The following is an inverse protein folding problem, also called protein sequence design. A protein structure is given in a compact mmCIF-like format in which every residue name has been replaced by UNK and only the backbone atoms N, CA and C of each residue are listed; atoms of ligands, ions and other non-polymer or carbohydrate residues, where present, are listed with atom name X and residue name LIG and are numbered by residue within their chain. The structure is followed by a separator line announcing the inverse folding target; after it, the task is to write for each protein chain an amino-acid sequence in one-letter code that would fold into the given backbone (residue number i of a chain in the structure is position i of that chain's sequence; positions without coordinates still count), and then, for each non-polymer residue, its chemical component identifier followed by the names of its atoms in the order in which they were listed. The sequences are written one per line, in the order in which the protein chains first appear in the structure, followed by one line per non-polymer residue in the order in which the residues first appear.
data_IF_550421956301
#
_entry.id   IF_550421956301
#
_cell.length_a   1.000
_cell.length_b   1.000
_cell.length_c   1.000
_cell.angle_alpha   90.00
_cell.angle_beta   90.00
_cell.angle_gamma   90.00
#
_symmetry.space_group_name_H-M   'P 1'
#
loop_
_entity.id
_entity.type
_entity.pdbx_description
1 polymer ?
#
# COMPACT_ATOMS: atom_id res chain seq x y z
N UNK A 1 -38.65 1.82 -7.01
CA UNK A 1 -37.99 0.44 -6.71
C UNK A 1 -36.92 0.45 -5.35
N UNK A 2 -36.47 -0.71 -5.15
CA UNK A 2 -35.77 -1.01 -3.97
C UNK A 2 -35.01 0.32 -3.78
N UNK A 3 -34.05 0.58 -3.11
CA UNK A 3 -32.45 1.65 -3.05
C UNK A 3 -31.40 0.50 -3.22
N UNK A 4 -31.09 0.55 -4.33
CA UNK A 4 -29.68 0.15 -4.53
C UNK A 4 -28.48 -0.01 -3.46
N UNK A 5 -27.91 -0.91 -3.22
CA UNK A 5 -27.08 -0.78 -1.88
C UNK A 5 -25.31 -1.18 -2.36
N UNK A 6 -24.70 -0.34 -1.92
CA UNK A 6 -23.11 -0.31 -2.37
C UNK A 6 -22.36 -0.58 -0.85
N UNK A 7 -21.72 -1.91 -0.82
CA UNK A 7 -20.41 -2.29 0.02
C UNK A 7 -19.62 -1.61 -0.12
N UNK A 8 -18.21 -1.22 1.11
CA UNK A 8 -17.36 -0.03 0.85
C UNK A 8 -16.19 -1.07 1.65
N UNK A 9 -15.12 -1.95 1.44
CA UNK A 9 -14.33 -1.51 2.41
C UNK A 9 -12.78 -1.13 2.26
N UNK A 10 -11.81 -1.00 2.95
CA UNK A 10 -10.47 -0.73 2.88
C UNK A 10 -9.42 -2.10 3.52
N UNK A 11 -8.87 -2.63 2.47
CA UNK A 11 -8.14 -3.70 2.82
C UNK A 11 -6.23 -3.51 3.14
N UNK A 12 -5.74 -4.57 3.63
CA UNK A 12 -4.04 -4.48 3.94
C UNK A 12 -3.67 -3.25 4.63
N UNK A 13 -2.40 -2.71 4.57
CA UNK A 13 -2.11 -1.79 4.84
C UNK A 13 -2.74 -0.57 4.99
N UNK A 14 -3.16 0.47 5.69
CA UNK A 14 -3.90 1.50 6.05
C UNK A 14 -2.52 2.69 5.53
N UNK A 15 -3.69 3.90 4.31
CA UNK A 15 -2.73 4.99 4.20
C UNK A 15 -3.40 6.39 4.41
N UNK A 16 -2.50 7.47 3.87
CA UNK A 16 -3.40 8.74 4.17
C UNK A 16 -3.69 8.97 3.05
N UNK A 17 -5.20 9.79 2.64
CA UNK A 17 -6.24 9.48 1.86
C UNK A 17 -7.38 8.25 1.77
N UNK A 18 -7.18 7.53 2.21
CA UNK A 18 -8.48 6.46 2.80
C UNK A 18 -9.63 7.33 3.04
N UNK A 19 -9.74 7.95 3.92
CA UNK A 19 -10.94 8.42 4.89
C UNK A 19 -11.39 9.25 3.73
N UNK A 20 -10.66 10.13 3.24
CA UNK A 20 -10.93 11.34 1.64
C UNK A 20 -11.68 10.38 0.79
N UNK A 21 -10.84 9.44 0.43
CA UNK A 21 -12.00 8.45 -0.58
C UNK A 21 -13.14 8.17 -0.38
N UNK A 22 -13.49 7.52 1.25
CA UNK A 22 -14.57 6.84 1.75
C UNK A 22 -15.53 7.91 1.60
N UNK A 23 -15.01 9.20 2.33
CA UNK A 23 -16.07 10.27 2.39
C UNK A 23 -16.88 10.17 0.72
N UNK A 24 -15.82 10.71 0.17
CA UNK A 24 -16.53 11.17 -1.31
C UNK A 24 -17.37 10.03 -2.06
N UNK A 25 -16.99 8.88 -1.97
CA UNK A 25 -17.72 7.38 -2.46
C UNK A 25 -19.52 7.74 -1.54
N UNK A 26 -19.02 7.86 -0.01
CA UNK A 26 -20.90 7.96 0.61
C UNK A 26 -21.48 8.88 0.31
N UNK A 27 -20.81 10.07 0.26
CA UNK A 27 -22.01 11.03 -0.24
C UNK A 27 -22.70 11.06 -1.66
N UNK A 28 -21.40 10.94 -2.68
CA UNK A 28 -21.88 10.89 -3.71
C UNK A 28 -22.81 9.99 -3.59
N UNK A 29 -22.69 8.23 -3.32
CA UNK A 29 -23.75 7.13 -3.15
C UNK A 29 -24.98 7.90 -2.63
N UNK A 30 -24.79 8.63 -1.37
CA UNK A 30 -25.95 9.09 -0.42
C UNK A 30 -27.02 10.02 -1.39
N UNK A 31 -26.26 10.67 -2.32
CA UNK A 31 -27.08 12.32 -3.21
C UNK A 31 -27.67 11.40 -4.53
N UNK A 32 -27.60 10.28 -4.53
CA UNK A 32 -27.76 9.59 -5.91
C UNK A 32 -28.89 7.79 -5.43
N UNK A 33 -29.03 8.38 -3.95
CA UNK A 33 -30.19 7.48 -3.37
C UNK A 33 -29.28 6.04 -3.23
N UNK A 34 -28.20 5.97 -2.97
CA UNK A 34 -27.55 4.60 -2.49
C UNK A 34 -27.60 3.87 -1.24
N UNK A 35 -27.83 2.97 -0.81
CA UNK A 35 -27.59 2.48 0.48
C UNK A 35 -26.20 2.12 0.66
N UNK A 36 -25.69 2.45 2.11
CA UNK A 36 -24.05 2.53 1.97
C UNK A 36 -23.38 1.74 3.10
N UNK A 37 -23.23 0.31 2.75
CA UNK A 37 -22.62 -0.64 3.68
C UNK A 37 -20.99 -0.54 3.99
N UNK A 38 -20.22 0.08 5.40
CA UNK A 38 -19.17 0.45 5.39
C UNK A 38 -18.85 -1.26 6.05
N UNK A 39 -17.90 -1.74 5.37
CA UNK A 39 -17.41 -2.92 5.73
C UNK A 39 -16.46 -2.82 6.53
N UNK A 40 -16.18 -3.29 7.61
CA UNK A 40 -14.98 -2.82 8.88
C UNK A 40 -14.11 -4.15 8.79
N UNK A 41 -12.41 -3.58 9.05
CA UNK A 41 -11.97 -4.47 8.65
C UNK A 41 -11.33 -5.46 7.90
N UNK A 42 -11.79 -4.53 6.39
CA UNK A 42 -11.29 -5.15 4.83
C UNK A 42 -12.27 -6.38 5.07
N UNK A 43 -11.18 -7.69 4.41
CA UNK A 43 -12.27 -8.98 4.19
C UNK A 43 -12.67 -9.76 4.79
N UNK A 44 -11.73 -9.26 6.39
CA UNK A 44 -11.77 -9.83 8.29
C UNK A 44 -14.09 -9.20 8.53
N UNK A 45 -14.33 -8.40 7.73
CA UNK A 45 -16.04 -7.73 8.00
C UNK A 45 -16.65 -8.89 7.23
N UNK A 46 -16.28 -9.29 5.81
CA UNK A 46 -17.05 -10.58 5.67
C UNK A 46 -17.00 -11.64 6.20
N UNK A 47 -15.65 -11.95 6.37
CA UNK A 47 -15.33 -13.43 6.95
C UNK A 47 -16.04 -13.87 8.03
N UNK A 48 -15.88 -12.85 9.09
CA UNK A 48 -16.49 -12.68 10.39
C UNK A 48 -17.87 -12.59 10.90
N UNK A 49 -18.38 -12.01 9.32
CA UNK A 49 -19.94 -11.91 10.06
C UNK A 49 -20.78 -12.57 10.31
N UNK A 50 -20.78 -13.66 11.07
CA UNK A 50 -21.92 -14.60 11.76
C UNK A 50 -22.79 -14.35 11.34
N UNK A 51 -23.46 -14.87 10.41
CA UNK A 51 -25.16 -15.07 10.19
C UNK A 51 -26.17 -15.45 10.82
N UNK A 52 -25.78 -16.42 11.73
CA UNK A 52 -26.13 -16.64 13.14
C UNK A 52 -26.48 -16.22 14.27
N UNK A 53 -25.95 -15.12 13.86
CA UNK A 53 -25.54 -14.22 15.51
C UNK A 53 -25.50 -12.66 15.25
N UNK A 54 -26.60 -11.96 14.94
CA UNK A 54 -27.44 -10.78 14.96
C UNK A 54 -26.69 -9.32 15.83
N UNK A 55 -26.13 -10.25 17.14
CA UNK A 55 -25.52 -9.31 17.91
C UNK A 55 -24.02 -8.67 17.39
N UNK A 56 -23.35 -9.63 16.52
CA UNK A 56 -21.83 -8.57 16.16
C UNK A 56 -21.97 -8.25 14.59
N UNK A 57 -23.10 -8.32 14.05
CA UNK A 57 -23.47 -7.69 12.50
C UNK A 57 -22.67 -6.54 12.44
N UNK A 58 -23.61 -5.33 13.67
CA UNK A 58 -22.92 -3.85 13.37
C UNK A 58 -21.48 -3.46 13.61
N UNK A 59 -20.88 -4.46 14.64
CA UNK A 59 -19.25 -4.35 14.32
C UNK A 59 -18.49 -4.34 13.15
N UNK A 60 -18.94 -5.49 12.47
CA UNK A 60 -18.20 -6.18 11.07
C UNK A 60 -19.31 -4.79 9.61
N UNK A 61 -20.20 -4.75 9.70
CA UNK A 61 -20.57 -4.11 8.59
C UNK A 61 -21.75 -3.23 8.95
N UNK A 62 -21.94 -1.64 8.66
CA UNK A 62 -22.43 -0.64 9.65
C UNK A 62 -23.16 0.31 8.13
N UNK A 63 -24.09 0.54 8.36
CA UNK A 63 -24.85 1.19 7.51
C UNK A 63 -24.16 2.84 7.68
N UNK A 64 -23.59 3.63 6.45
CA UNK A 64 -23.15 4.88 6.54
C UNK A 64 -24.17 5.77 6.11
N UNK A 65 -24.17 6.81 7.21
CA UNK A 65 -24.76 8.17 6.79
C UNK A 65 -24.18 9.77 6.29
N UNK A 66 -24.62 10.54 6.18
CA UNK A 66 -23.92 11.66 6.38
C UNK A 66 -22.98 12.11 6.91
N UNK A 67 -23.52 12.06 8.24
CA UNK A 67 -22.81 12.20 9.52
C UNK A 67 -21.48 11.37 9.95
N UNK A 68 -21.62 10.35 9.90
CA UNK A 68 -20.28 9.22 9.92
C UNK A 68 -19.33 9.62 9.27
N UNK A 69 -19.10 10.24 8.18
CA UNK A 69 -17.85 10.57 7.49
C UNK A 69 -18.08 12.11 7.08
N UNK A 70 -18.12 12.66 8.36
CA UNK A 70 -18.51 13.89 8.01
C UNK A 70 -17.31 14.81 8.55
N UNK A 71 -15.76 14.35 8.99
CA UNK A 71 -14.37 14.69 9.53
C UNK A 71 -13.45 13.94 9.47
N UNK A 72 -14.24 12.70 8.71
CA UNK A 72 -12.72 12.18 8.84
C UNK A 72 -11.77 11.98 7.16
N UNK A 73 -11.76 12.74 6.96
CA UNK A 73 -11.46 13.29 5.72
C UNK A 73 -10.20 13.88 6.37
N UNK A 74 -9.86 14.85 7.49
CA UNK A 74 -9.02 15.28 8.31
C UNK A 74 -8.12 14.74 8.85
N UNK A 75 -8.46 13.37 9.00
CA UNK A 75 -6.98 12.54 9.60
C UNK A 75 -6.84 11.21 8.56
N UNK A 76 -5.57 10.87 8.94
CA UNK A 76 -4.72 9.38 8.22
C UNK A 76 -5.71 7.94 8.58
N UNK A 77 -5.35 6.96 7.56
CA UNK A 77 -5.63 5.50 8.12
C UNK A 77 -7.04 5.60 7.33
N UNK A 78 -7.49 4.88 8.16
CA UNK A 78 -9.23 4.39 7.74
C UNK A 78 -10.16 4.41 8.91
N UNK A 79 -11.13 4.94 9.47
CA UNK A 79 -12.02 4.62 9.90
C UNK A 79 -12.73 3.26 10.03
N UNK A 80 -12.73 2.87 8.97
CA UNK A 80 -13.41 1.51 8.85
C UNK A 80 -12.49 0.44 9.16
N UNK A 81 -11.33 0.88 9.79
CA UNK A 81 -10.26 -0.17 10.26
C UNK A 81 -9.93 -1.33 8.90
N UNK A 82 -8.89 -1.67 8.75
CA UNK A 82 -8.20 -3.21 8.00
C UNK A 82 -7.90 -4.28 8.31
N UNK A 83 -7.60 -5.25 7.64
CA UNK A 83 -6.91 -6.50 8.32
C UNK A 83 -6.14 -6.80 7.05
N UNK A 84 -5.34 -7.98 7.33
CA UNK A 84 -4.63 -8.90 6.38
C UNK A 84 -5.60 -10.07 6.43
N UNK A 85 -6.14 -10.52 5.23
CA UNK A 85 -7.13 -11.63 5.52
C UNK A 85 -7.42 -11.75 4.10
N UNK A 86 -6.76 -12.95 3.86
CA UNK A 86 -7.72 -13.42 2.36
C UNK A 86 -8.32 -14.64 2.74
N UNK A 87 -10.14 -14.07 2.09
CA UNK A 87 -10.52 -15.39 2.30
C UNK A 87 -10.28 -17.01 1.44
N UNK A 88 -9.53 -16.19 0.60
CA UNK A 88 -9.17 -17.62 -0.40
C UNK A 88 -8.16 -18.21 0.43
N UNK A 89 -7.57 -17.96 1.26
CA UNK A 89 -6.21 -18.78 1.98
C UNK A 89 -6.51 -18.64 3.27
N UNK A 90 -7.20 -18.96 4.39
CA UNK A 90 -7.35 -18.74 5.38
C UNK A 90 -7.10 -19.88 6.26
N UNK A 91 -6.05 -19.96 6.94
CA UNK A 91 -5.08 -20.63 7.71
C UNK A 91 -6.42 -21.04 9.17
N UNK A 92 -5.94 -22.40 9.50
CA UNK A 92 -6.66 -22.78 10.56
C UNK A 92 -6.79 -21.43 11.97
N UNK A 93 -5.91 -21.34 12.39
CA UNK A 93 -5.74 -20.52 13.44
C UNK A 93 -6.18 -18.98 12.77
N UNK A 94 -7.12 -18.82 11.99
CA UNK A 94 -7.38 -17.41 11.33
C UNK A 94 -8.59 -17.70 11.03
N UNK A 95 -9.06 -19.12 11.17
CA UNK A 95 -10.64 -19.57 11.00
C UNK A 95 -11.61 -18.90 11.99
N UNK A 96 -12.67 -18.39 11.78
CA UNK A 96 -13.93 -18.14 12.66
C UNK A 96 -13.73 -19.32 13.20
N UNK A 97 -14.50 -19.29 14.92
CA UNK A 97 -14.88 -20.54 15.77
C UNK A 97 -16.49 -20.79 14.46
N UNK A 98 -17.08 -20.42 14.29
CA UNK A 98 -18.24 -20.65 13.88
C UNK A 98 -18.30 -21.57 12.18
N UNK A 99 -16.84 -21.52 12.05
CA UNK A 99 -16.71 -21.38 10.68
C UNK A 99 -15.68 -22.86 10.04
N UNK A 100 -15.10 -23.58 11.36
CA UNK A 100 -14.55 -24.32 11.61
C UNK A 100 -14.69 -25.68 11.28
N UNK A 101 -16.31 -26.38 11.97
CA UNK A 101 -17.07 -27.30 11.45
C UNK A 101 -18.28 -27.43 10.64
N UNK A 102 -18.23 -25.95 10.17
CA UNK A 102 -19.01 -25.74 9.06
C UNK A 102 -19.60 -26.40 7.80
N UNK A 103 -20.43 -26.74 6.94
CA UNK A 103 -20.46 -26.74 6.04
C UNK A 103 -19.61 -26.02 4.70
N UNK A 104 -19.19 -24.91 4.81
CA UNK A 104 -18.52 -23.71 4.14
C UNK A 104 -16.88 -23.65 4.11
N UNK A 105 -16.65 -23.64 3.12
CA UNK A 105 -14.99 -23.70 2.85
C UNK A 105 -14.55 -25.00 2.24
N UNK A 106 -13.64 -24.88 1.39
CA UNK A 106 -13.10 -25.93 0.82
C UNK A 106 -11.30 -25.79 0.76
N UNK A 107 -11.31 -27.17 1.04
CA UNK A 107 -9.57 -27.19 1.06
C UNK A 107 -8.76 -26.49 -0.03
N UNK A 108 -7.48 -25.88 0.33
CA UNK A 108 -6.90 -25.52 -0.39
C UNK A 108 -5.47 -26.53 -0.34
N UNK A 109 -4.98 -26.80 0.80
CA UNK A 109 -3.93 -27.71 0.45
C UNK A 109 -4.07 -28.92 1.82
N UNK A 110 -2.73 -29.40 2.26
CA UNK A 110 -2.61 -30.37 3.31
C UNK A 110 -2.28 -30.08 4.43
N UNK A 111 -1.82 -28.84 4.77
CA UNK A 111 -1.71 -27.68 5.84
C UNK A 111 -2.90 -27.62 7.15
N UNK A 112 -4.64 -27.70 6.16
CA UNK A 112 -5.52 -26.84 6.59
C UNK A 112 -6.24 -26.03 6.36
N UNK A 113 -5.74 -24.83 5.31
CA UNK A 113 -6.05 -23.88 4.81
C UNK A 113 -7.37 -24.02 4.20
N UNK A 114 -8.48 -22.77 4.19
CA UNK A 114 -9.55 -23.25 3.43
C UNK A 114 -9.94 -21.89 2.53
N UNK A 115 -10.31 -22.12 1.79
CA UNK A 115 -11.31 -20.78 0.64
C UNK A 115 -12.55 -21.16 1.07
N UNK A 116 -12.86 -19.88 2.16
CA UNK A 116 -14.05 -19.54 2.14
C UNK A 116 -14.42 -18.42 1.24
N UNK A 117 -14.53 -18.79 0.16
CA UNK A 117 -15.34 -17.53 -1.12
C UNK A 117 -16.57 -17.57 -0.96
N UNK A 118 -17.02 -18.83 -1.08
CA UNK A 118 -18.48 -19.41 -0.83
C UNK A 118 -19.44 -18.61 0.56
N UNK A 119 -18.73 -19.00 1.82
CA UNK A 119 -19.22 -18.17 3.01
C UNK A 119 -19.39 -16.59 2.50
N UNK A 120 -18.59 -16.01 1.85
CA UNK A 120 -18.12 -14.56 1.99
C UNK A 120 -19.40 -14.12 0.79
N UNK A 121 -19.63 -14.97 -0.38
CA UNK A 121 -20.41 -14.18 -1.25
C UNK A 121 -22.10 -14.62 -0.67
N UNK A 122 -22.22 -16.11 0.48
CA UNK A 122 -23.40 -16.05 1.20
C UNK A 122 -23.53 -14.36 2.08
N UNK A 123 -22.80 -14.05 2.53
CA UNK A 123 -22.97 -12.64 3.79
C UNK A 123 -23.29 -11.14 2.57
N UNK A 124 -22.40 -11.44 1.23
CA UNK A 124 -22.83 -10.24 0.06
C UNK A 124 -24.14 -10.48 0.04
N UNK A 125 -25.03 -11.79 -0.45
CA UNK A 125 -26.17 -11.82 -0.77
C UNK A 125 -27.09 -11.63 0.49
N UNK A 126 -26.42 -11.91 1.49
CA UNK A 126 -27.18 -11.47 2.74
C UNK A 126 -27.76 -10.18 3.13
N UNK A 127 -26.80 -9.59 3.04
CA UNK A 127 -26.05 -7.99 2.97
C UNK A 127 -27.07 -7.27 2.15
N UNK A 128 -27.68 -7.69 0.80
CA UNK A 128 -28.24 -7.21 -0.03
C UNK A 128 -27.37 -5.98 -0.69
N UNK A 129 -26.01 -6.12 -1.30
CA UNK A 129 -25.02 -5.57 -1.99
C UNK A 129 -24.59 -5.37 -2.95
N UNK A 130 -25.18 -4.70 -4.28
CA UNK A 130 -25.55 -4.89 -5.35
C UNK A 130 -23.71 -4.59 -6.17
N UNK A 131 -23.35 -3.47 -5.36
CA UNK A 131 -21.68 -3.17 -5.74
C UNK A 131 -21.06 -3.05 -4.81
N UNK A 132 -19.71 -4.42 -5.04
CA UNK A 132 -18.35 -3.36 -3.77
C UNK A 132 -17.70 -2.32 -4.23
N UNK A 133 -17.09 -1.63 -3.41
CA UNK A 133 -16.29 -1.12 -3.78
C UNK A 133 -14.98 -1.40 -3.09
N UNK A 134 -13.47 -1.48 -3.47
CA UNK A 134 -12.72 -2.05 -2.80
C UNK A 134 -11.34 -1.55 -2.54
N UNK A 135 -11.01 -1.05 -1.39
CA UNK A 135 -9.78 0.03 -1.62
C UNK A 135 -8.65 -0.74 -1.05
N UNK A 136 -7.58 -0.69 -1.53
CA UNK A 136 -6.69 -1.89 -1.25
C UNK A 136 -5.42 -1.97 -2.15
N UNK A 137 -4.56 -2.41 -1.85
CA UNK A 137 -3.32 -2.64 -2.71
C UNK A 137 -3.40 -4.47 -3.03
N UNK A 138 -2.83 -5.07 -4.08
CA UNK A 138 -2.49 -6.59 -4.64
C UNK A 138 -3.31 -7.30 -4.12
N UNK A 139 -3.04 -7.49 -3.02
CA UNK A 139 -3.87 -8.64 -1.93
C UNK A 139 -5.20 -7.99 -2.14
N UNK A 140 -5.22 -7.13 -1.84
CA UNK A 140 -6.94 -7.24 -1.54
C UNK A 140 -7.88 -6.73 -3.02
N UNK A 141 -6.80 -6.36 -4.11
CA UNK A 141 -7.55 -5.98 -5.22
C UNK A 141 -7.62 -7.59 -6.03
N UNK A 142 -6.33 -8.38 -5.73
CA UNK A 142 -6.49 -9.65 -6.53
C UNK A 142 -8.08 -10.21 -5.31
N UNK A 143 -8.43 -10.31 -4.31
CA UNK A 143 -9.83 -10.97 -3.80
C UNK A 143 -10.47 -10.38 -4.88
N UNK A 144 -10.75 -8.66 -4.80
CA UNK A 144 -12.03 -8.52 -5.58
C UNK A 144 -11.79 -9.17 -7.35
N UNK A 145 -10.54 -8.92 -7.41
CA UNK A 145 -11.03 -9.64 -9.09
C UNK A 145 -11.42 -11.23 -8.79
N UNK A 146 -10.98 -11.98 -7.87
CA UNK A 146 -11.67 -13.27 -8.07
C UNK A 146 -13.34 -13.44 -7.53
N UNK A 147 -13.84 -12.19 -6.87
CA UNK A 147 -15.22 -12.19 -6.90
C UNK A 147 -15.96 -11.31 -7.56
N UNK A 148 -15.43 -10.68 -8.78
CA UNK A 148 -15.85 -10.09 -9.94
C UNK A 148 -15.91 -11.24 -11.26
N UNK A 149 -15.25 -12.80 -11.02
CA UNK A 149 -15.18 -13.47 -11.64
C UNK A 149 -16.29 -15.05 -11.17
N UNK A 150 -16.57 -14.75 -9.89
CA UNK A 150 -18.05 -14.73 -9.18
C UNK A 150 -19.16 -14.16 -9.12
N UNK A 151 -19.19 -13.44 -10.23
CA UNK A 151 -20.06 -12.65 -10.37
C UNK A 151 -20.69 -11.23 -9.38
N UNK A 152 -19.93 -10.99 -8.65
CA UNK A 152 -20.28 -10.27 -7.74
C UNK A 152 -20.02 -8.97 -8.80
N UNK A 153 -20.72 -7.63 -8.60
CA UNK A 153 -20.02 -6.45 -9.16
C UNK A 153 -19.46 -5.92 -8.60
N UNK A 154 -18.03 -5.34 -8.83
CA UNK A 154 -17.15 -4.11 -8.15
C UNK A 154 -16.95 -3.38 -9.23
N UNK A 155 -16.30 -2.47 -8.66
CA UNK A 155 -14.68 -1.64 -8.61
C UNK A 155 -14.02 -1.39 -7.89
N UNK A 156 -12.66 -1.46 -8.12
CA UNK A 156 -11.43 -1.54 -7.46
C UNK A 156 -10.67 0.03 -7.36
N UNK A 157 -10.13 0.50 -5.93
CA UNK A 157 -9.11 1.67 -6.06
C UNK A 157 -8.28 1.00 -5.45
N UNK A 158 -7.17 1.71 -6.26
CA UNK A 158 -5.70 0.97 -5.69
C UNK A 158 -5.21 2.17 -4.76
N UNK A 159 -4.72 1.12 -3.43
CA UNK A 159 -3.92 2.00 -2.23
C UNK A 159 -2.86 1.37 -2.00
N UNK A 160 -1.62 1.91 -1.80
CA UNK A 160 -0.43 1.56 -1.39
C UNK A 160 0.71 2.73 -1.25
N UNK A 161 1.58 2.63 -0.26
CA UNK A 161 2.27 3.70 -0.19
C UNK A 161 3.64 3.02 -0.98
N UNK A 162 3.36 1.62 -1.55
CA UNK A 162 4.69 1.56 -2.00
C UNK A 162 4.69 2.08 -4.00
N UNK A 163 3.33 2.37 -4.38
CA UNK A 163 3.06 2.91 -5.66
C UNK A 163 3.08 1.82 -6.90
N UNK A 164 2.97 0.04 -6.36
CA UNK A 164 3.36 -0.62 -6.92
C UNK A 164 2.13 -1.60 -7.63
N UNK A 165 0.88 -0.82 -7.41
CA UNK A 165 -0.20 -1.56 -8.05
C UNK A 165 -0.39 -1.15 -10.17
N UNK A 166 -0.01 -2.83 -10.56
CA UNK A 166 -0.12 -2.86 -11.98
C UNK A 166 -1.71 -2.09 -12.74
N UNK A 167 -1.47 -1.36 -13.50
CA UNK A 167 -2.12 -0.82 -14.82
C UNK A 167 -1.99 0.52 -13.83
N UNK A 168 -1.51 1.52 -12.98
CA UNK A 168 -2.04 2.91 -12.37
C UNK A 168 -0.29 3.39 -12.23
N UNK A 169 -0.24 4.71 -13.09
CA UNK A 169 0.76 5.10 -12.35
C UNK A 169 0.75 5.69 -10.75
N UNK A 170 -0.51 6.12 -10.32
CA UNK A 170 -0.34 6.96 -8.95
C UNK A 170 -1.51 5.81 -8.06
N UNK A 171 -1.03 5.35 -6.33
CA UNK A 171 -1.40 5.16 -5.71
C UNK A 171 -2.37 5.88 -4.76
N UNK A 172 -3.27 6.18 -4.25
CA UNK A 172 -3.68 6.37 -2.89
C UNK A 172 -2.42 6.24 -1.98
N UNK A 173 -2.02 6.96 -1.26
CA UNK A 173 -1.04 7.30 -0.13
C UNK A 173 0.45 7.38 -0.06
N UNK A 174 1.05 7.06 -1.25
CA UNK A 174 2.21 7.72 -1.92
C UNK A 174 3.10 9.19 -1.85
N UNK A 175 2.11 9.83 -1.73
CA UNK A 175 2.57 11.20 -2.20
C UNK A 175 3.04 11.83 -0.98
N UNK A 176 1.82 11.42 0.21
CA UNK A 176 2.05 11.79 1.72
C UNK A 176 3.21 10.77 2.28
N UNK A 177 3.42 9.82 1.75
CA UNK A 177 5.08 8.55 2.51
C UNK A 177 5.62 9.55 2.08
N UNK A 178 5.86 10.15 0.40
CA UNK A 178 7.49 10.31 -0.04
C UNK A 178 7.52 11.87 0.84
N UNK A 179 6.43 12.93 0.54
CA UNK A 179 6.28 13.86 1.41
C UNK A 179 7.09 14.03 3.11
N UNK A 180 6.33 13.00 3.56
CA UNK A 180 6.75 12.80 5.08
C UNK A 180 8.36 12.22 5.30
N UNK A 181 8.70 11.18 4.39
CA UNK A 181 10.28 10.54 4.37
C UNK A 181 11.22 11.95 3.87
N UNK A 182 10.76 12.82 2.97
CA UNK A 182 11.81 13.82 2.49
C UNK A 182 11.74 14.66 3.88
N UNK A 183 10.65 15.63 4.48
CA UNK A 183 10.51 16.26 6.13
C UNK A 183 11.37 15.85 6.68
N UNK A 184 10.93 14.40 6.79
CA UNK A 184 12.22 13.88 8.26
C UNK A 184 13.36 13.31 7.95
N UNK A 185 14.24 13.06 6.88
CA UNK A 185 15.26 13.17 6.00
C UNK A 185 15.80 14.80 6.15
N UNK A 186 15.46 15.75 5.68
CA UNK A 186 15.49 16.65 6.39
C UNK A 186 16.17 17.55 7.16
N UNK A 187 15.18 17.22 8.44
CA UNK A 187 14.92 16.95 9.51
C UNK A 187 16.16 16.15 10.34
N UNK A 188 16.37 14.84 9.73
CA UNK A 188 17.74 14.09 10.07
C UNK A 188 18.94 14.43 9.79
N UNK A 189 19.50 15.72 8.71
CA UNK A 189 20.24 16.07 8.50
C UNK A 189 21.10 16.82 9.59
N UNK A 190 20.18 17.20 9.97
CA UNK A 190 20.59 18.13 11.08
C UNK A 190 21.79 17.38 11.74
N UNK A 191 21.22 16.56 13.02
CA UNK A 191 22.19 15.74 13.93
C UNK A 191 23.19 14.69 12.78
N UNK A 192 23.20 14.48 11.30
CA UNK A 192 24.09 13.64 10.94
C UNK A 192 25.25 14.18 10.60
N UNK A 193 24.90 15.73 10.03
CA UNK A 193 25.49 16.74 10.12
C UNK A 193 26.50 17.11 10.93
N UNK A 194 26.02 17.74 12.33
CA UNK A 194 26.48 18.16 13.47
C UNK A 194 27.52 17.03 14.08
N UNK A 195 27.27 15.51 13.50
CA UNK A 195 28.10 14.48 14.66
C UNK A 195 28.89 13.95 13.14
N UNK A 196 29.20 14.45 12.00
CA UNK A 196 29.81 14.07 11.21
C UNK A 196 29.78 12.75 10.13
N UNK A 197 28.52 11.92 10.73
CA UNK A 197 28.34 10.51 10.54
C UNK A 197 27.61 10.24 9.31
N UNK A 198 27.54 8.94 8.95
CA UNK A 198 26.91 8.54 7.63
C UNK A 198 24.85 8.12 8.32
N UNK A 199 24.35 9.29 7.50
CA UNK A 199 22.71 8.76 7.78
C UNK A 199 22.72 7.72 6.95
N UNK A 200 21.73 6.52 7.64
CA UNK A 200 21.22 5.78 6.63
C UNK A 200 19.46 5.80 7.00
N UNK A 201 18.87 5.36 5.75
CA UNK A 201 17.38 6.21 6.47
C UNK A 201 16.85 4.47 5.55
N UNK A 202 16.03 3.76 6.70
CA UNK A 202 15.31 2.87 6.21
C UNK A 202 13.61 3.08 5.19
N UNK A 203 13.01 3.03 4.24
CA UNK A 203 11.73 3.25 4.06
C UNK A 203 10.93 2.24 3.77
N UNK A 204 9.69 2.05 3.59
CA UNK A 204 8.76 1.02 2.92
C UNK A 204 9.28 0.93 1.49
N UNK A 205 8.76 -0.70 0.98
CA UNK A 205 9.07 -0.39 -0.49
C UNK A 205 9.80 -2.34 -0.69
N UNK A 206 8.24 -3.13 -0.39
CA UNK A 206 8.67 -4.56 -0.40
C UNK A 206 8.57 -5.09 -1.29
N UNK A 207 8.12 -5.09 -2.84
CA UNK A 207 8.69 -5.73 -4.21
C UNK A 207 9.21 -4.55 -5.14
N UNK A 208 8.75 -3.31 -5.04
CA UNK A 208 8.87 -2.17 -5.31
C UNK A 208 9.89 -1.15 -4.78
N UNK A 209 11.02 -0.87 -5.05
CA UNK A 209 11.62 0.13 -4.76
C UNK A 209 11.36 1.83 -5.03
N UNK A 210 9.99 2.21 -5.61
CA UNK A 210 10.07 3.54 -6.05
C UNK A 210 10.02 4.48 -4.96
N UNK A 211 9.28 4.08 -3.59
CA UNK A 211 9.07 4.85 -2.78
C UNK A 211 10.94 5.38 -2.23
N UNK A 212 11.90 4.09 -1.85
CA UNK A 212 13.02 5.10 -1.96
C UNK A 212 13.51 5.84 -2.88
N UNK A 213 13.34 5.40 -4.00
CA UNK A 213 13.73 6.12 -5.50
C UNK A 213 13.65 8.08 -5.57
N UNK A 214 12.27 7.90 -5.50
CA UNK A 214 11.86 8.92 -5.31
C UNK A 214 11.90 9.60 -4.19
N UNK A 215 11.65 9.46 -2.94
CA UNK A 215 11.80 9.86 -1.48
C UNK A 215 13.40 10.09 -1.72
N UNK A 216 14.81 9.77 -2.14
CA UNK A 216 15.85 9.83 -2.31
C UNK A 216 15.95 11.07 -3.51
N UNK A 217 15.11 11.22 -4.76
CA UNK A 217 15.41 12.09 -5.50
C UNK A 217 15.30 13.29 -5.16
N UNK A 218 14.05 13.48 -4.34
CA UNK A 218 13.51 14.98 -3.49
C UNK A 218 14.10 15.24 -2.56
N UNK A 219 14.72 14.32 -1.43
CA UNK A 219 14.81 14.47 -0.26
C UNK A 219 17.52 14.98 -0.93
N UNK A 220 17.33 14.80 -1.77
CA UNK A 220 18.69 15.05 -2.48
C UNK A 220 19.85 14.25 -1.28
N UNK A 221 19.39 12.96 -1.19
CA UNK A 221 20.72 11.90 -0.77
C UNK A 221 21.63 11.73 -1.71
N UNK A 222 22.94 11.20 -1.08
CA UNK A 222 23.77 10.75 -1.61
C UNK A 222 23.53 9.49 -2.36
N UNK A 223 22.78 8.97 -1.86
CA UNK A 223 23.19 7.08 -2.38
C UNK A 223 21.17 6.78 -2.03
N UNK A 224 21.32 5.81 -3.22
CA UNK A 224 19.42 5.27 -2.74
C UNK A 224 19.77 3.43 -3.12
N UNK A 225 19.30 3.15 -2.35
CA UNK A 225 19.21 1.58 -2.37
C UNK A 225 17.71 1.19 -2.42
N UNK A 226 17.36 0.67 -4.09
CA UNK A 226 16.08 -0.24 -4.42
C UNK A 226 15.81 -1.67 -3.71
N UNK A 227 14.68 -2.40 -4.36
CA UNK A 227 14.49 -3.47 -3.67
C UNK A 227 14.91 -4.41 -5.28
N UNK A 228 14.75 -3.49 -6.40
CA UNK A 228 15.22 -4.13 -7.99
C UNK A 228 16.25 -4.31 -7.84
N UNK A 229 17.10 -3.76 -7.45
CA UNK A 229 18.63 -3.69 -7.73
C UNK A 229 19.33 -4.39 -6.48
N UNK A 230 20.36 -5.67 -6.37
CA UNK A 230 20.83 -6.30 -5.18
C UNK A 230 22.11 -5.47 -5.34
N UNK A 231 22.79 -5.02 -4.29
CA UNK A 231 23.67 -3.92 -4.26
C UNK A 231 24.92 -4.94 -3.61
N UNK A 232 26.19 -4.07 -4.06
CA UNK A 232 27.96 -4.73 -3.39
C UNK A 232 27.88 -3.69 -2.21
N UNK A 233 28.02 -4.08 -0.81
CA UNK A 233 28.10 -3.40 0.55
C UNK A 233 29.40 -2.84 0.31
N UNK A 234 30.28 -3.18 -0.07
CA UNK A 234 31.62 -2.73 -0.42
C UNK A 234 31.96 -1.52 -0.95
N UNK A 235 31.45 -1.73 -2.16
CA UNK A 235 31.24 -0.20 -3.35
C UNK A 235 29.94 0.60 -2.79
N UNK A 236 29.20 -0.01 -1.98
CA UNK A 236 28.55 1.21 -1.10
C UNK A 236 29.30 2.36 -0.05
N UNK A 237 30.35 1.32 0.66
CA UNK A 237 31.12 1.95 1.48
C UNK A 237 31.94 3.13 0.69
N UNK A 238 32.89 2.62 -0.35
CA UNK A 238 33.54 3.11 -1.20
C UNK A 238 33.08 4.45 -1.34
N UNK A 239 31.59 4.51 -1.66
CA UNK A 239 30.85 5.57 -2.74
C UNK A 239 30.49 6.71 -1.89
N UNK A 240 30.11 6.21 -0.28
CA UNK A 240 29.73 6.88 0.88
C UNK A 240 31.03 7.75 1.63
N UNK A 241 31.91 7.34 1.23
CA UNK A 241 33.26 8.03 1.85
C UNK A 241 33.48 8.97 1.05
N UNK A 242 33.20 8.61 0.02
CA UNK A 242 33.75 9.39 -1.44
C UNK A 242 32.88 10.55 -0.85
N UNK A 243 31.28 10.86 -1.22
CA UNK A 243 30.36 11.77 -1.04
C UNK A 243 30.55 12.31 0.71
N UNK A 244 30.57 11.60 1.51
CA UNK A 244 31.29 12.57 2.83
C UNK A 244 32.22 13.65 2.92
N UNK A 245 33.44 12.61 2.68
CA UNK A 245 34.50 13.82 2.23
C UNK A 245 34.54 14.94 0.95
N UNK A 246 33.57 14.79 0.12
CA UNK A 246 33.34 16.07 -0.44
C UNK A 246 32.05 17.26 0.14
N UNK A 247 31.22 16.64 1.08
CA UNK A 247 30.61 17.51 1.67
C UNK A 247 31.24 18.41 2.79
N UNK A 248 31.13 19.70 2.81
CA UNK A 248 31.77 20.05 3.27
C UNK A 248 31.49 20.17 4.97
N UNK A 249 30.41 19.62 5.46
CA UNK A 249 29.63 19.28 6.50
C UNK A 249 30.21 17.59 7.18
N UNK A 250 31.06 17.15 6.23
CA UNK A 250 31.73 15.92 6.35
C UNK A 250 30.44 14.87 6.82
N UNK A 251 29.58 15.01 5.96
CA UNK A 251 28.67 14.03 6.01
C UNK A 251 28.32 13.23 4.82
N UNK A 252 27.31 12.19 4.89
CA UNK A 252 26.81 11.36 3.52
C UNK A 252 25.17 10.61 3.96
N UNK A 253 24.56 10.55 3.65
CA UNK A 253 22.93 9.84 3.61
C UNK A 253 22.53 8.89 2.75
N UNK A 254 22.53 8.01 3.05
CA UNK A 254 21.77 6.79 1.93
C UNK A 254 19.88 6.42 2.39
N UNK A 255 19.43 6.02 1.10
CA UNK A 255 18.01 5.72 2.02
C UNK A 255 18.17 3.91 1.34
N UNK A 256 17.82 3.20 1.78
CA UNK A 256 16.99 2.09 1.49
C UNK A 256 15.98 1.62 1.94
N UNK A 257 15.79 0.73 0.72
CA UNK A 257 14.18 0.11 0.25
C UNK A 257 14.28 -1.18 1.64
N UNK A 258 12.82 -1.53 2.12
CA UNK A 258 13.14 -2.60 3.26
C UNK A 258 13.50 -4.32 2.76
N UNK A 259 13.22 -3.49 1.03
CA UNK A 259 13.13 -5.36 0.43
C UNK A 259 14.34 -4.96 -0.46
N UNK A 260 14.78 -4.55 0.16
CA UNK A 260 16.66 -4.34 -0.16
C UNK A 260 17.22 -5.32 -0.45
N UNK A 261 18.41 -5.88 -1.09
CA UNK A 261 19.12 -7.29 -1.06
C UNK A 261 20.63 -7.03 -1.28
N UNK A 262 21.04 -7.49 -0.60
CA UNK A 262 23.31 -7.06 -0.45
C UNK A 262 22.85 -8.75 -1.79
N UNK A 263 24.55 -8.38 -2.43
CA UNK A 263 24.27 -9.31 -3.41
C UNK A 263 24.91 -10.14 -2.33
N UNK A 264 24.62 -11.88 -2.99
CA UNK A 264 24.95 -12.72 -2.27
C UNK A 264 24.07 -13.39 -0.78
N UNK A 265 23.62 -11.83 -0.36
CA UNK A 265 22.40 -12.18 0.54
C UNK A 265 20.99 -13.15 0.04
N UNK A 266 20.04 -13.33 1.39
CA UNK A 266 19.09 -13.39 0.97
C UNK A 266 17.76 -11.74 1.68
N UNK A 267 16.80 -11.78 1.23
CA UNK A 267 15.83 -11.08 1.56
C UNK A 267 15.73 -11.12 3.10
N UNK A 268 16.23 -9.89 4.26
CA UNK A 268 15.74 -10.44 5.61
C UNK A 268 14.33 -10.60 5.87
N UNK A 269 13.86 -11.36 5.89
CA UNK A 269 12.28 -11.53 6.76
C UNK A 269 12.40 -12.26 7.82
N UNK A 270 11.72 -11.27 8.98
CA UNK A 270 11.47 -11.97 9.79
C UNK A 270 9.63 -12.15 10.90
N UNK A 271 9.83 -13.05 11.55
CA UNK A 271 8.13 -13.45 12.01
C UNK A 271 7.50 -14.09 11.12
N UNK A 272 6.64 -14.62 11.68
CA UNK A 272 5.33 -15.61 11.17
C UNK A 272 4.75 -14.82 9.59
N UNK A 273 4.40 -15.62 8.80
CA UNK A 273 3.98 -15.56 7.49
C UNK A 273 2.39 -14.68 7.47
N UNK A 274 2.35 -13.64 7.18
CA UNK A 274 0.64 -13.46 7.19
C UNK A 274 -0.29 -14.56 5.99
N UNK A 275 -1.63 -13.81 6.05
CA UNK A 275 -2.80 -14.73 5.44
C UNK A 275 -2.47 -14.74 4.14
N UNK A 276 -1.65 -13.95 3.26
CA UNK A 276 -0.92 -13.52 2.10
C UNK A 276 0.31 -14.38 1.55
N UNK A 277 0.92 -14.60 2.72
CA UNK A 277 2.37 -15.29 2.75
C UNK A 277 3.44 -14.32 3.14
N UNK A 278 2.90 -13.18 3.23
CA UNK A 278 4.04 -12.19 3.48
C UNK A 278 4.33 -12.14 4.59
N UNK A 279 5.69 -11.99 5.05
CA UNK A 279 7.17 -12.22 6.19
C UNK A 279 7.21 -10.65 6.53
N UNK A 280 7.27 -9.98 8.05
CA UNK A 280 7.74 -8.74 8.34
C UNK A 280 8.85 -8.58 7.07
N UNK A 281 9.13 -7.50 6.43
CA UNK A 281 10.42 -7.08 6.23
C UNK A 281 11.19 -6.17 6.59
N UNK A 282 12.35 -5.61 6.73
CA UNK A 282 12.57 -4.85 7.84
C UNK A 282 13.90 -5.34 8.42
N UNK A 283 14.69 -4.45 8.89
CA UNK A 283 16.29 -4.34 9.79
C UNK A 283 17.50 -4.29 8.63
N UNK A 284 17.21 -4.23 7.35
CA UNK A 284 17.97 -4.45 6.15
C UNK A 284 19.13 -2.95 6.64
N UNK A 285 18.41 -1.64 7.11
CA UNK A 285 19.10 -0.85 6.96
C UNK A 285 19.81 -0.60 8.18
N UNK A 286 19.42 -1.60 9.38
CA UNK A 286 20.15 -1.54 10.68
C UNK A 286 21.78 -2.26 10.35
N UNK A 287 21.80 -3.62 9.45
CA UNK A 287 22.62 -4.42 8.95
C UNK A 287 23.33 -3.75 8.02
N UNK A 288 22.98 -2.80 7.58
CA UNK A 288 24.12 -1.73 6.33
C UNK A 288 24.29 -0.68 7.42
N UNK A 289 23.90 -0.40 8.17
CA UNK A 289 24.26 0.70 9.28
C UNK A 289 25.92 0.16 10.13
N UNK A 290 26.21 -1.08 10.48
CA UNK A 290 26.52 -2.24 11.26
C UNK A 290 27.59 -1.85 10.36
N UNK A 291 27.20 -2.60 8.95
CA UNK A 291 28.44 -2.91 7.74
C UNK A 291 29.25 -1.77 7.48
N UNK A 292 28.42 -0.96 7.23
CA UNK A 292 29.31 0.84 7.25
C UNK A 292 30.52 0.80 8.12
N UNK A 293 30.08 0.86 9.21
CA UNK A 293 30.72 0.73 10.92
C UNK A 293 31.62 -0.16 10.79
N UNK A 294 31.70 -1.47 10.26
CA UNK A 294 32.87 -2.32 10.36
C UNK A 294 33.60 -2.02 9.53
N UNK A 295 33.46 -1.97 8.20
CA UNK A 295 34.58 -1.30 7.12
C UNK A 295 34.51 -0.39 6.96
N UNK A 296 34.80 0.59 7.45
CA UNK A 296 34.90 2.25 6.94
C UNK A 296 35.55 2.67 8.07
N UNK A 297 35.27 2.24 9.72
CA UNK A 297 34.95 2.84 10.89
C UNK A 297 34.41 4.18 11.06
N UNK A 298 33.85 4.82 10.43
CA UNK A 298 32.81 5.80 10.55
C UNK A 298 31.68 5.09 11.46
N UNK A 299 31.10 5.88 12.46
CA UNK A 299 29.70 5.80 12.90
C UNK A 299 28.88 6.71 12.06
N UNK A 300 27.71 5.35 12.26
CA UNK A 300 26.03 5.38 11.24
C UNK A 300 25.03 6.23 12.46
N UNK A 301 24.60 6.79 11.98
CA UNK A 301 23.10 7.29 12.47
C UNK A 301 22.13 6.50 11.64
N UNK A 302 21.54 5.43 12.20
CA UNK A 302 20.41 5.12 11.43
C UNK A 302 18.98 4.76 12.13
N UNK A 303 17.83 5.39 10.90
CA UNK A 303 16.37 5.91 10.82
C UNK A 303 16.19 4.74 10.18
N UNK A 304 14.71 4.08 10.98
CA UNK A 304 13.94 3.41 10.41
C UNK A 304 12.36 4.21 10.51
N UNK A 305 11.60 4.53 9.06
CA UNK A 305 10.63 5.44 9.27
C UNK A 305 9.56 4.99 9.33
N UNK A 306 9.08 3.71 9.09
CA UNK A 306 8.08 2.49 8.89
C UNK A 306 6.95 3.46 8.95
N UNK A 307 6.01 3.22 9.98
CA UNK A 307 4.49 3.67 10.59
C UNK A 307 4.67 5.45 10.35
N UNK A 308 5.94 5.60 10.06
CA UNK A 308 5.67 7.18 10.33
C UNK A 308 5.18 8.43 8.68
N UNK A 309 5.97 7.22 7.75
CA UNK A 309 5.28 7.60 6.23
C UNK A 309 4.08 7.76 6.55
N UNK A 310 2.80 7.01 6.69
CA UNK A 310 1.73 6.55 6.41
C UNK A 310 0.89 7.50 7.43
N UNK A 311 1.61 8.22 8.29
CA UNK A 311 0.93 8.86 9.74
C UNK A 311 0.37 10.13 9.35
N UNK A 312 -0.69 10.67 9.99
CA UNK A 312 -1.20 11.80 9.77
C UNK A 312 -1.78 12.32 8.87
N UNK A 313 -2.51 13.62 8.09
CA UNK A 313 -3.46 13.73 7.28
C UNK A 313 -2.95 13.65 6.05
N UNK A 314 -3.27 13.21 4.86
CA UNK A 314 -3.27 13.51 3.41
C UNK A 314 -2.82 14.29 2.89
N UNK A 315 -1.29 14.44 2.26
CA UNK A 315 -0.74 15.66 1.28
C UNK A 315 -2.33 16.56 0.38
N UNK A 316 -1.20 17.54 -0.37
CA UNK A 316 -2.17 18.18 -1.38
C UNK A 316 -3.17 17.04 -2.47
N UNK A 317 -1.70 16.22 -2.60
CA UNK A 317 -1.93 15.18 -3.90
C UNK A 317 -3.11 13.92 -3.75
N UNK A 318 -2.10 13.62 -2.32
CA UNK A 318 -3.23 12.36 -2.33
C UNK A 318 -4.43 12.70 -2.11
N UNK A 319 -5.18 13.95 -1.37
CA UNK A 319 -6.30 14.39 -1.32
C UNK A 319 -6.95 14.23 -2.69
N UNK A 320 -6.29 15.04 -3.21
CA UNK A 320 -6.63 15.40 -4.90
C UNK A 320 -7.41 13.61 -5.77
N UNK A 321 -6.27 13.20 -5.71
CA UNK A 321 -5.92 11.83 -6.21
C UNK A 321 -6.83 10.67 -5.52
N UNK A 322 -7.48 10.76 -3.78
CA UNK A 322 -7.99 10.00 -3.37
C UNK A 322 -9.97 10.55 -3.02
N UNK A 323 -10.47 11.74 -3.70
CA UNK A 323 -11.29 12.37 -3.96
C UNK A 323 -11.80 12.31 -5.36
N UNK A 324 -10.97 12.34 -6.58
CA UNK A 324 -11.11 12.62 -7.93
C UNK A 324 -11.59 10.49 -8.12
N UNK A 325 -10.79 9.72 -8.08
CA UNK A 325 -10.46 8.16 -7.46
C UNK A 325 -11.78 8.19 -6.46
N UNK A 326 -12.16 8.35 -5.91
CA UNK A 326 -13.86 8.04 -5.23
C UNK A 326 -15.24 8.38 -6.33
N UNK A 327 -14.91 9.76 -6.98
CA UNK A 327 -15.98 10.27 -7.71
C UNK A 327 -15.85 9.26 -8.64
N UNK A 328 -14.85 8.81 -9.66
CA UNK A 328 -14.77 8.13 -10.59
C UNK A 328 -15.16 6.76 -10.61
N UNK A 329 -15.07 6.26 -9.17
CA UNK A 329 -15.61 4.83 -8.72
C UNK A 329 -17.16 5.24 -8.77
N UNK A 330 -17.68 5.95 -8.16
CA UNK A 330 -19.42 6.32 -8.13
C UNK A 330 -19.63 6.72 -9.58
N UNK A 331 -19.14 7.19 -10.78
CA UNK A 331 -18.93 7.60 -12.14
C UNK A 331 -19.56 5.97 -12.71
N UNK A 332 -18.46 5.12 -12.32
CA UNK A 332 -18.39 3.92 -12.77
C UNK A 332 -20.10 3.03 -12.36
N UNK A 333 -19.88 3.22 -11.03
CA UNK A 333 -20.94 2.56 -10.47
C UNK A 333 -22.53 3.40 -10.93
N UNK A 334 -22.75 4.69 -11.58
CA UNK A 334 -24.07 5.06 -11.52
C UNK A 334 -24.02 4.52 -13.26
N UNK A 335 -22.95 4.50 -14.41
CA UNK A 335 -23.08 3.94 -15.38
C UNK A 335 -23.20 2.53 -15.58
N UNK A 336 -23.28 1.42 -14.89
CA UNK A 336 -23.45 0.39 -13.79
C UNK A 336 -21.81 -0.49 -14.73
N UNK A 337 -20.80 0.26 -14.66
CA UNK A 337 -20.01 -0.32 -15.21
C UNK A 337 -18.81 -1.14 -14.28
N UNK A 338 -19.05 -2.18 -14.09
CA UNK A 338 -18.10 -2.75 -13.11
C UNK A 338 -17.48 -3.92 -13.73
N UNK A 339 -16.35 -4.58 -12.61
CA UNK A 339 -15.19 -5.50 -13.35
C UNK A 339 -13.93 -4.19 -13.63
N UNK A 340 -13.50 -3.50 -12.87
CA UNK A 340 -13.08 -1.68 -13.06
C UNK A 340 -12.29 -1.82 -11.77
N UNK A 341 -11.10 -1.18 -12.04
CA UNK A 341 -9.70 -0.83 -11.11
C UNK A 341 -10.23 0.69 -11.78
N UNK A 342 -10.61 1.91 -10.91
CA UNK A 342 -9.78 3.28 -11.76
C UNK A 342 -8.47 3.02 -11.42
N UNK A 343 -8.26 4.39 -12.15
CA UNK A 343 -6.64 4.57 -12.46
C UNK A 343 -6.06 5.89 -12.81
N UNK A 344 -4.46 5.92 -12.82
CA UNK A 344 -4.23 7.52 -13.61
C UNK A 344 -3.18 6.78 -14.59
N UNK A 345 -3.26 6.84 -15.64
CA UNK A 345 -2.21 6.62 -16.86
C UNK A 345 -1.91 8.07 -17.67
N UNK A 346 -0.39 8.22 -18.15
CA UNK A 346 -0.65 9.11 -18.53
C UNK A 346 -0.63 10.84 -18.54
N UNK A 347 -1.01 10.81 -16.53
CA UNK A 347 -1.26 12.06 -16.01
C UNK A 347 -2.67 12.24 -15.85
N UNK A 348 -3.19 11.06 -16.94
CA UNK A 348 -5.18 11.12 -16.89
C UNK A 348 -5.80 10.16 -16.51
N UNK A 349 -7.24 10.68 -15.50
CA UNK A 349 -7.71 10.08 -14.36
C UNK A 349 -8.03 9.02 -15.62
N UNK A 350 -8.49 7.38 -15.41
CA UNK A 350 -8.98 6.69 -16.86
C UNK A 350 -9.67 5.31 -15.99
N UNK A 351 -9.47 4.26 -16.15
CA UNK A 351 -9.57 2.87 -16.08
C UNK A 351 -8.76 1.58 -16.96
N UNK A 352 -8.71 0.78 -16.12
CA UNK A 352 -8.48 -0.52 -15.96
C UNK A 352 -9.31 -1.64 -16.05
N UNK A 353 -8.97 -2.33 -16.39
CA UNK A 353 -9.73 -4.01 -16.05
C UNK A 353 -9.09 -5.02 -15.12
N UNK A 354 -10.34 -5.11 -13.90
CA UNK A 354 -9.97 -5.35 -12.61
C UNK A 354 -8.59 -6.39 -12.41
N UNK A 355 -8.91 -7.38 -13.61
CA UNK A 355 -7.83 -8.32 -13.64
C UNK A 355 -6.40 -8.00 -13.90
N UNK A 356 -6.10 -6.34 -14.09
CA UNK A 356 -4.81 -5.98 -13.99
C UNK A 356 -4.13 -6.39 -13.13
N UNK A 357 -4.66 -6.45 -12.10
CA UNK A 357 -4.00 -6.10 -10.65
C UNK A 357 -3.43 -7.85 -10.16
N UNK A 358 -3.95 -8.97 -10.91
CA UNK A 358 -3.35 -10.11 -11.03
C UNK A 358 -2.47 -11.10 -12.57
N UNK A 359 -2.21 -9.79 -12.85
CA UNK A 359 -1.82 -10.11 -14.31
C UNK A 359 -0.04 -9.58 -14.44
N UNK A 360 0.19 -8.87 -14.21
CA UNK A 360 1.55 -7.79 -13.93
C UNK A 360 1.63 -7.18 -12.83
N UNK A 361 3.07 -7.31 -12.53
CA UNK A 361 3.67 -6.19 -11.51
C UNK A 361 4.14 -4.82 -11.72
N UNK A 362 4.45 -3.99 -11.07
CA UNK A 362 5.07 -2.73 -11.29
C UNK A 362 5.92 -2.11 -10.24
N UNK A 363 7.27 -2.16 -11.26
CA UNK A 363 8.78 -2.15 -10.39
C UNK A 363 8.78 -0.90 -11.25
N UNK A 364 10.37 0.02 -10.79
CA UNK A 364 11.18 1.04 -11.06
C UNK A 364 11.75 0.55 -12.77
N UNK A 365 11.65 1.68 -13.69
CA UNK A 365 11.88 1.36 -14.52
C UNK A 365 13.56 1.91 -14.49
N UNK A 366 14.62 0.30 -13.78
CA UNK A 366 16.15 0.76 -13.48
C UNK A 366 16.80 1.82 -14.70
N UNK A 367 16.20 0.95 -16.04
CA UNK A 367 17.03 1.28 -17.08
C UNK A 367 17.31 2.97 -17.08
N UNK A 368 15.91 3.37 -16.99
CA UNK A 368 15.56 5.05 -17.57
C UNK A 368 16.08 6.11 -15.84
N UNK A 369 15.18 5.59 -14.90
CA UNK A 369 15.35 6.38 -13.41
C UNK A 369 16.42 5.89 -12.28
N UNK A 370 17.63 5.04 -12.82
CA UNK A 370 18.27 4.80 -11.62
C UNK A 370 19.88 4.47 -12.44
N UNK A 371 20.68 4.98 -11.67
CA UNK A 371 22.18 4.32 -11.85
C UNK A 371 22.59 3.40 -10.83
N UNK A 372 23.03 2.36 -11.52
CA UNK A 372 22.96 0.87 -11.03
C UNK A 372 24.76 0.92 -10.09
N UNK A 373 25.39 2.08 -11.45
CA UNK A 373 26.84 1.98 -11.17
C UNK A 373 27.05 3.43 -10.07
N UNK A 374 26.29 3.74 -9.51
CA UNK A 374 26.52 4.95 -8.38
C UNK A 374 25.87 5.32 -7.26
N UNK A 375 24.52 3.96 -7.68
CA UNK A 375 23.51 3.84 -6.58
C UNK A 375 22.30 4.91 -6.19
N UNK A 376 22.14 5.77 -7.83
CA UNK A 376 21.49 6.79 -7.43
C UNK A 376 20.62 6.87 -8.29
N UNK A 377 19.20 7.73 -7.79
CA UNK A 377 18.55 8.36 -8.76
C UNK A 377 18.76 9.24 -10.21
N UNK A 378 18.62 8.61 -11.28
CA UNK A 378 18.91 9.66 -12.95
C UNK A 378 17.76 9.65 -13.24
N UNK A 379 16.95 10.59 -13.06
CA UNK A 379 16.12 11.13 -13.95
C UNK A 379 16.31 12.28 -14.44
N UNK A 380 17.06 12.05 -16.12
CA UNK A 380 17.53 13.43 -16.48
C UNK A 380 17.17 13.67 -17.71
N UNK A 381 15.80 12.82 -18.42
CA UNK A 381 14.88 13.47 -19.28
C UNK A 381 13.68 12.95 -19.25
N UNK A 382 13.27 14.70 -18.64
CA UNK A 382 11.58 14.11 -18.03
C UNK A 382 10.90 15.17 -19.36
N UNK A 383 11.37 15.19 -20.30
CA UNK A 383 10.18 15.82 -21.66
C UNK A 383 9.38 14.70 -21.98
N UNK A 384 8.10 15.02 -22.15
CA UNK A 384 6.82 13.82 -21.97
C UNK A 384 6.75 13.05 -21.53
N UNK A 385 7.58 12.90 -19.80
CA UNK A 385 7.05 12.12 -18.33
C UNK A 385 5.91 12.09 -18.02
N UNK A 386 5.09 11.59 -17.44
CA UNK A 386 3.74 11.75 -16.85
C UNK A 386 4.81 12.64 -14.95
N UNK A 387 4.03 13.27 -14.84
CA UNK A 387 4.00 14.54 -13.61
C UNK A 387 5.06 12.65 -12.69
N UNK A 388 4.27 11.77 -12.61
CA UNK A 388 4.71 10.92 -11.41
C UNK A 388 5.75 9.79 -11.96
N UNK A 389 6.35 9.96 -12.78
CA UNK A 389 7.42 9.37 -13.62
C UNK A 389 7.13 7.65 -14.37
N UNK A 390 5.73 7.36 -14.28
CA UNK A 390 4.83 6.22 -14.84
C UNK A 390 3.91 6.50 -15.84
#
# INVERSE_FOLDING_TARGET
MAKKTIGILTGGGDVPGLNACIKTVVLRALEEDYRVLGIRRGWAGLLYYNLDEPSTHEYYVRELHRNDVRTIDRTGGTFLHTSRTNPQKVKPKATPDFLKNSSWGKPVDDEGTMDYTDYVLKVIEHLGIDVLITIGGDDTLSYTARLDKEGVPAVAIPKTMDNDVYGTDYCIGFSTAVTRSVDMITAFRTPVGSHERIGVVELFGRNSGETSLITAYLAGVDRAIISEVPFNIEKLCDLLMEDKRNNPSNYAIVTISEGAMMEGGEVIERGEADAYGHRKLGGIGLIVADEIKRRTGQNTMYQQLAYLMRSGPPDSLDRMVAISFGNLAMQLVLKGETGKMVALQGGKYTTVPIEYTTTGIKRVDVENMYDVESYRPRIRNVLGMPMFLY
#
